data_IF_558159905492
#
_entry.id   IF_558159905492
#
_cell.length_a   1.000
_cell.length_b   1.000
_cell.length_c   1.000
_cell.angle_alpha   90.00
_cell.angle_beta   90.00
_cell.angle_gamma   90.00
#
_symmetry.space_group_name_H-M   'P 1'
#
loop_
_entity.id
_entity.type
_entity.pdbx_description
1 polymer ?
#
# COMPACT_ATOMS: atom_id res chain seq x y z
N UNK A 1 12.31 8.03 -11.27
CA UNK A 1 11.97 6.63 -10.98
C UNK A 1 11.47 6.33 -9.52
N UNK A 2 10.34 5.68 -9.22
CA UNK A 2 9.86 6.24 -7.43
C UNK A 2 9.19 4.31 -7.30
N UNK A 3 9.76 3.84 -6.41
CA UNK A 3 9.20 2.60 -5.95
C UNK A 3 8.55 2.32 -4.48
N UNK A 4 6.97 2.17 -4.21
CA UNK A 4 6.68 1.82 -3.06
C UNK A 4 6.65 0.23 -2.82
N UNK A 5 7.60 -0.15 -1.80
CA UNK A 5 7.44 -1.52 -1.49
C UNK A 5 6.98 -1.26 0.40
N UNK A 6 5.92 -2.37 0.21
CA UNK A 6 4.65 -2.32 1.91
C UNK A 6 5.10 -3.71 1.43
N UNK A 7 4.32 -4.09 2.61
CA UNK A 7 3.81 -5.66 3.57
C UNK A 7 2.92 -5.56 4.45
N UNK A 8 2.55 -6.87 5.07
CA UNK A 8 2.05 -7.59 6.17
C UNK A 8 0.86 -6.15 6.35
N UNK A 9 0.35 -5.09 6.04
CA UNK A 9 -0.48 -4.84 6.37
C UNK A 9 -2.05 -4.90 7.56
N UNK A 10 -2.03 -6.21 6.89
CA UNK A 10 -3.24 -7.09 8.27
C UNK A 10 -4.66 -6.39 8.41
N UNK A 11 -4.97 -4.84 7.66
CA UNK A 11 -5.49 -4.20 7.96
C UNK A 11 -6.96 -4.97 7.23
N UNK A 12 -8.24 -4.55 8.21
CA UNK A 12 -8.37 -4.57 9.23
C UNK A 12 -7.77 -5.30 10.45
N UNK A 13 -7.55 -6.53 10.42
CA UNK A 13 -7.39 -7.82 11.35
C UNK A 13 -6.49 -7.54 12.39
N UNK A 14 -5.07 -7.16 12.15
CA UNK A 14 -4.36 -6.98 13.18
C UNK A 14 -3.74 -5.39 13.02
N UNK A 15 -4.45 -4.62 12.47
CA UNK A 15 -4.02 -3.04 12.89
C UNK A 15 -5.48 -2.57 11.56
N UNK A 16 -6.40 -1.57 12.66
CA UNK A 16 -7.26 -0.60 11.94
C UNK A 16 -7.02 0.43 10.62
N UNK A 17 -5.73 0.87 10.84
CA UNK A 17 -5.21 1.33 9.92
C UNK A 17 -3.57 1.80 9.97
N UNK A 18 -2.91 2.23 8.87
CA UNK A 18 -1.58 2.94 8.73
C UNK A 18 -1.50 3.94 9.64
N UNK A 19 -0.10 4.31 10.33
CA UNK A 19 0.62 5.15 11.24
C UNK A 19 -0.06 6.93 10.29
N UNK A 20 -0.40 7.72 10.52
CA UNK A 20 -0.73 8.96 9.83
C UNK A 20 0.62 9.52 9.30
N UNK A 21 1.73 9.33 10.06
CA UNK A 21 3.10 10.01 9.34
C UNK A 21 3.60 8.63 7.72
N UNK A 22 3.50 7.31 8.08
CA UNK A 22 3.27 6.35 6.90
C UNK A 22 2.50 6.63 5.88
N UNK A 23 1.02 6.84 6.17
CA UNK A 23 0.00 7.39 4.97
C UNK A 23 0.62 8.37 4.22
N UNK A 24 0.92 9.68 5.50
CA UNK A 24 1.48 11.01 4.62
C UNK A 24 2.46 10.70 3.92
N UNK A 25 3.74 9.94 4.06
CA UNK A 25 4.63 9.60 3.22
C UNK A 25 4.15 9.10 2.10
N UNK A 26 3.43 8.05 1.87
CA UNK A 26 2.69 7.25 0.85
C UNK A 26 2.21 8.28 -0.61
N UNK A 27 1.00 8.68 0.36
CA UNK A 27 -0.14 9.73 -0.30
C UNK A 27 0.74 10.96 -1.17
N UNK A 28 2.29 11.95 -0.50
CA UNK A 28 2.68 13.04 -0.99
C UNK A 28 3.69 12.09 -2.40
N UNK A 29 4.18 11.37 -2.05
CA UNK A 29 4.78 10.97 -3.27
C UNK A 29 4.32 10.61 -4.17
N UNK A 30 2.34 9.96 -4.41
CA UNK A 30 1.73 9.51 -5.34
C UNK A 30 2.06 10.49 -6.83
N UNK A 31 1.72 9.79 -8.16
CA UNK A 31 1.42 8.51 -8.26
C UNK A 31 3.22 8.19 -8.21
N UNK A 32 3.24 6.45 -7.61
CA UNK A 32 4.59 5.52 -7.67
C UNK A 32 4.77 4.87 -9.30
N UNK A 33 5.77 5.19 -9.68
CA UNK A 33 5.81 4.39 -10.98
C UNK A 33 5.65 3.02 -11.07
N UNK A 34 5.79 2.01 -9.47
CA UNK A 34 5.92 0.89 -9.44
C UNK A 34 5.59 0.58 -8.10
N UNK A 35 4.89 0.14 -6.99
CA UNK A 35 4.45 -0.46 -6.35
C UNK A 35 4.23 -2.01 -5.78
N UNK A 36 4.96 -2.54 -4.88
CA UNK A 36 4.75 -3.76 -4.71
C UNK A 36 4.71 -4.09 -3.56
N UNK A 37 3.89 -4.85 -3.00
CA UNK A 37 3.07 -5.51 -1.90
C UNK A 37 3.46 -6.59 -1.64
N UNK A 38 4.16 -7.60 -0.60
CA UNK A 38 4.45 -8.78 0.09
C UNK A 38 3.34 -9.86 -0.01
N UNK A 39 2.10 -9.68 0.47
CA UNK A 39 0.95 -10.30 0.80
C UNK A 39 0.76 -9.61 2.14
N UNK A 40 -0.40 -10.66 2.92
CA UNK A 40 -1.03 -10.44 4.24
C UNK A 40 -1.86 -9.56 3.76
N UNK A 41 -2.81 -9.16 2.89
CA UNK A 41 -3.37 -8.32 2.82
C UNK A 41 -5.10 -9.01 3.15
N UNK A 42 -5.58 -8.27 4.31
CA UNK A 42 -7.37 -9.17 4.52
C UNK A 42 -8.30 -8.30 3.96
N UNK A 43 -8.12 -7.44 3.54
CA UNK A 43 -8.93 -6.85 2.89
C UNK A 43 -9.06 -5.94 1.80
N UNK A 44 -10.54 -6.32 0.50
CA UNK A 44 -10.44 -6.02 -0.74
C UNK A 44 -10.51 -4.34 -0.83
N UNK A 45 -11.00 -3.52 -0.02
CA UNK A 45 -10.76 -2.15 0.00
C UNK A 45 -9.13 -2.11 0.13
N UNK A 46 -8.32 -2.65 0.83
CA UNK A 46 -6.96 -2.20 1.12
C UNK A 46 -6.04 -2.70 0.17
N UNK A 47 -6.12 -3.47 -0.30
CA UNK A 47 -5.88 -3.86 -1.92
C UNK A 47 -6.09 -3.23 -2.91
N UNK A 48 -7.28 -2.62 -3.20
CA UNK A 48 -8.27 -1.50 -3.83
C UNK A 48 -7.10 -0.12 -4.03
N UNK A 49 -6.70 0.22 -2.66
CA UNK A 49 -6.17 1.25 -2.21
C UNK A 49 -4.62 0.79 -2.76
N UNK A 50 -4.07 -0.13 -2.27
CA UNK A 50 -2.64 -0.07 -2.78
C UNK A 50 -2.35 -0.43 -4.63
N UNK A 51 -3.24 -0.74 -5.16
CA UNK A 51 -3.75 -0.49 -6.69
C UNK A 51 -3.45 0.81 -7.03
N UNK A 52 -4.02 1.84 -6.28
CA UNK A 52 -4.21 3.52 -6.82
C UNK A 52 -2.92 4.05 -6.12
N UNK A 53 -2.33 3.47 -5.74
CA UNK A 53 -0.85 4.45 -5.30
C UNK A 53 0.06 4.41 -5.86
N UNK A 54 0.59 3.78 -7.61
CA UNK A 54 1.59 4.06 -8.53
C UNK A 54 0.74 3.61 -9.94
N UNK A 55 1.30 3.33 -11.06
CA UNK A 55 1.20 2.95 -12.45
C UNK A 55 1.36 1.64 -12.48
N UNK A 56 1.97 0.96 -11.95
CA UNK A 56 1.87 -0.61 -11.73
C UNK A 56 2.07 -0.98 -10.93
N UNK A 57 1.46 -2.00 -10.63
CA UNK A 57 1.02 -2.45 -8.89
C UNK A 57 1.41 -3.96 -8.64
N UNK A 58 2.14 -4.71 -8.31
CA UNK A 58 2.90 -6.36 -7.73
C UNK A 58 2.09 -6.32 -6.26
N UNK A 59 1.52 -7.44 -6.38
CA UNK A 59 0.88 -8.15 -4.81
C UNK A 59 1.00 -9.72 -4.85
N UNK A 60 1.25 -10.36 -4.36
CA UNK A 60 1.85 -11.68 -4.26
C UNK A 60 0.70 -12.64 -2.77
#
# INVERSE_FOLDING_TARGET
MRMLVIADTHIPDRAEKLKPYVENIIEEHKPYDIVVHAGDLTSKTILEWVKSLGKQCYVV
#
